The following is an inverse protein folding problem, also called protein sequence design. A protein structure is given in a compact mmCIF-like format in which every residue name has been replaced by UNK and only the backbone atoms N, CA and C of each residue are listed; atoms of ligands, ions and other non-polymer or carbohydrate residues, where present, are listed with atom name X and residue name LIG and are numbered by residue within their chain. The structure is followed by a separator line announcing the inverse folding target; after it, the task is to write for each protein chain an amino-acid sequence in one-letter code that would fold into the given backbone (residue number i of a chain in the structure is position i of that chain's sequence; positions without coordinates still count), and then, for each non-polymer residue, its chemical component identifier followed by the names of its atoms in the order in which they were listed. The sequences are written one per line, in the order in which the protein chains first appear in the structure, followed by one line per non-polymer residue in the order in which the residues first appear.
data_IF_917723723025
#
_entry.id   IF_917723723025
#
_cell.length_a   1.000
_cell.length_b   1.000
_cell.length_c   1.000
_cell.angle_alpha   90.00
_cell.angle_beta   90.00
_cell.angle_gamma   90.00
#
_symmetry.space_group_name_H-M   'P 1'
#
loop_
_entity.id
_entity.type
_entity.pdbx_description
1 polymer ?
#
# COMPACT_ATOMS: atom_id res chain seq x y z
N UNK A 1 24.05 -8.22 -16.52
CA UNK A 1 22.80 -8.63 -15.70
C UNK A 1 21.47 -8.39 -16.13
N UNK A 2 21.07 -9.16 -16.99
CA UNK A 2 19.52 -9.19 -17.60
C UNK A 2 18.73 -9.76 -16.74
N UNK A 3 17.85 -8.37 -16.04
CA UNK A 3 16.52 -8.07 -16.14
C UNK A 3 15.18 -9.06 -15.77
N UNK A 4 15.57 -10.20 -14.27
CA UNK A 4 14.92 -10.47 -13.34
C UNK A 4 13.71 -9.98 -12.77
N UNK A 5 13.43 -8.63 -12.95
CA UNK A 5 12.78 -7.32 -12.76
C UNK A 5 11.32 -7.98 -13.44
N UNK A 6 11.95 -7.40 -14.74
CA UNK A 6 10.80 -7.14 -16.33
C UNK A 6 10.21 -8.48 -16.36
N UNK A 7 10.49 -9.80 -15.70
CA UNK A 7 9.67 -11.22 -16.03
C UNK A 7 8.09 -11.05 -14.79
N UNK A 8 8.51 -10.58 -13.69
CA UNK A 8 7.85 -10.74 -12.87
C UNK A 8 6.30 -10.12 -12.90
N UNK A 9 5.06 -10.51 -13.83
CA UNK A 9 3.93 -10.48 -14.19
C UNK A 9 2.80 -9.49 -12.71
N UNK A 10 2.02 -8.40 -13.03
CA UNK A 10 1.51 -7.27 -12.08
C UNK A 10 1.11 -7.81 -10.74
N UNK A 11 0.90 -9.07 -10.85
CA UNK A 11 0.27 -10.20 -9.50
C UNK A 11 1.51 -10.48 -8.47
N UNK A 12 2.94 -10.61 -9.08
CA UNK A 12 3.91 -11.08 -8.44
C UNK A 12 4.87 -10.03 -7.97
N UNK A 13 4.82 -8.99 -8.52
CA UNK A 13 5.01 -7.23 -7.80
C UNK A 13 4.05 -6.84 -6.69
N UNK A 14 2.37 -7.01 -6.67
CA UNK A 14 2.00 -6.62 -5.74
C UNK A 14 1.64 -7.48 -4.41
N UNK A 15 1.67 -8.83 -5.39
CA UNK A 15 2.65 -9.52 -4.00
C UNK A 15 3.65 -9.33 -2.77
N UNK A 16 4.71 -8.56 -3.32
CA UNK A 16 5.63 -8.29 -2.65
C UNK A 16 5.44 -7.24 -1.97
N UNK A 17 4.84 -6.04 -2.36
CA UNK A 17 3.90 -5.23 -1.40
C UNK A 17 2.94 -5.62 -0.55
N UNK A 18 2.63 -6.79 -0.35
CA UNK A 18 1.91 -7.37 0.37
C UNK A 18 2.85 -8.14 1.46
N UNK A 19 3.84 -8.60 1.07
CA UNK A 19 4.72 -9.03 1.64
C UNK A 19 4.53 -8.49 2.63
N UNK A 20 5.19 -7.31 2.25
CA UNK A 20 6.01 -5.98 2.74
C UNK A 20 4.97 -5.84 4.21
N UNK A 21 3.61 -5.38 3.14
CA UNK A 21 2.48 -4.68 4.82
C UNK A 21 2.45 -5.66 5.60
N UNK A 22 2.43 -7.19 5.27
CA UNK A 22 2.08 -8.33 6.53
C UNK A 22 3.12 -8.21 7.34
N UNK A 23 4.67 -8.27 7.15
CA UNK A 23 5.68 -7.58 7.80
C UNK A 23 5.28 -6.73 9.08
N UNK A 24 4.93 -5.47 8.18
CA UNK A 24 4.80 -4.28 8.58
C UNK A 24 3.55 -4.19 9.68
N UNK A 25 2.43 -5.20 9.46
CA UNK A 25 1.04 -5.62 10.33
C UNK A 25 2.12 -6.26 11.53
N UNK A 26 2.72 -7.51 11.45
CA UNK A 26 3.27 -8.23 12.10
C UNK A 26 4.18 -7.34 13.47
N UNK A 27 5.17 -6.22 12.85
CA UNK A 27 5.55 -5.73 13.65
C UNK A 27 4.58 -4.94 14.83
N UNK A 28 3.63 -4.51 14.00
CA UNK A 28 2.58 -2.79 14.72
C UNK A 28 2.59 -3.92 15.63
N UNK A 29 1.55 -5.57 15.39
CA UNK A 29 0.46 -5.78 16.51
C UNK A 29 2.11 -6.57 17.44
N UNK A 30 2.93 -6.76 17.63
CA UNK A 30 4.27 -6.92 18.49
C UNK A 30 4.52 -5.57 19.34
N UNK A 31 3.96 -4.77 18.77
CA UNK A 31 4.43 -3.32 19.94
C UNK A 31 3.36 -2.87 20.34
N UNK A 32 1.81 -3.20 20.50
CA UNK A 32 0.80 -3.38 21.42
C UNK A 32 0.77 -3.38 22.57
N UNK A 33 1.03 -2.57 23.60
CA UNK A 33 0.89 -2.80 24.87
C UNK A 33 0.22 -1.76 25.39
N UNK A 34 -0.35 -1.68 27.22
CA UNK A 34 -0.98 -0.79 27.60
C UNK A 34 -0.10 0.67 27.42
N UNK A 35 0.77 0.75 27.17
CA UNK A 35 1.88 2.35 27.16
C UNK A 35 2.03 2.60 25.60
N UNK A 36 1.64 1.88 24.76
CA UNK A 36 1.13 2.17 22.84
C UNK A 36 -0.18 1.84 22.50
N UNK A 37 -0.89 2.51 23.02
CA UNK A 37 -2.46 2.02 22.32
C UNK A 37 -2.26 2.54 20.92
N UNK A 38 -1.22 3.53 19.88
CA UNK A 38 -1.39 4.03 18.87
C UNK A 38 -0.63 2.89 17.81
N UNK A 39 -0.46 1.43 18.40
CA UNK A 39 -0.30 0.88 17.67
C UNK A 39 -1.18 0.01 17.04
N UNK A 40 -2.61 0.17 18.00
CA UNK A 40 -3.80 -0.62 17.20
C UNK A 40 -4.16 0.62 15.98
N UNK A 41 -3.96 1.85 16.09
CA UNK A 41 -4.22 2.74 14.59
C UNK A 41 -3.27 2.20 13.85
N UNK A 42 -2.02 1.74 14.05
CA UNK A 42 -0.95 1.23 13.14
C UNK A 42 -1.77 0.10 12.35
N UNK A 43 -1.84 -0.98 13.33
CA UNK A 43 -2.67 -1.88 12.64
C UNK A 43 -3.67 -2.07 12.00
N UNK A 44 -4.89 -1.22 12.61
CA UNK A 44 -5.81 -0.81 11.36
C UNK A 44 -5.93 -0.54 10.29
N UNK A 45 -4.92 0.46 10.13
CA UNK A 45 -4.59 1.33 9.03
C UNK A 45 -3.80 0.53 7.90
N UNK A 46 -2.69 -0.32 8.30
CA UNK A 46 -1.93 -1.48 7.49
C UNK A 46 -2.90 -2.60 7.14
N UNK A 47 -3.63 -3.18 7.56
CA UNK A 47 -5.05 -3.94 7.12
C UNK A 47 -5.68 -3.47 6.45
N UNK A 48 -6.18 -2.04 6.48
CA UNK A 48 -6.84 -1.63 5.11
C UNK A 48 -6.10 -1.05 3.96
N UNK A 49 -4.50 -0.95 3.79
CA UNK A 49 -3.77 -1.11 2.58
C UNK A 49 -3.52 -2.42 2.16
N UNK A 50 -3.59 -3.67 3.15
CA UNK A 50 -3.54 -4.96 2.53
C UNK A 50 -5.09 -4.98 1.97
N UNK A 51 -5.93 -4.79 2.37
CA UNK A 51 -7.04 -5.03 1.34
C UNK A 51 -7.24 -4.08 0.13
N UNK A 52 -6.78 -2.67 0.04
CA UNK A 52 -6.42 -2.19 -1.06
C UNK A 52 -5.67 -3.01 -2.34
N UNK A 53 -4.06 -3.17 -1.64
CA UNK A 53 -3.42 -3.99 -2.45
C UNK A 53 -3.98 -5.40 -3.15
N UNK A 54 -4.92 -6.15 -2.22
CA UNK A 54 -5.85 -7.58 -2.00
C UNK A 54 -6.57 -7.65 -3.38
N UNK A 55 -7.21 -6.39 -3.08
CA UNK A 55 -7.99 -6.10 -4.47
C UNK A 55 -8.04 -5.66 -5.83
N UNK A 56 -6.42 -4.77 -6.27
CA UNK A 56 -5.78 -4.64 -7.18
C UNK A 56 -4.74 -5.97 -7.52
N UNK A 57 -5.03 -7.16 -6.89
CA UNK A 57 -4.04 -8.43 -6.80
C UNK A 57 -6.05 -9.11 -7.68
N UNK A 58 -6.99 -8.93 -7.08
CA UNK A 58 -7.59 -9.92 -7.74
C UNK A 58 -8.35 -9.20 -9.15
N UNK A 59 -8.47 -7.97 -9.27
CA UNK A 59 -8.45 -6.93 -10.13
C UNK A 59 -7.41 -7.37 -11.39
N UNK A 60 -6.18 -7.61 -11.12
CA UNK A 60 -5.20 -8.34 -12.16
C UNK A 60 -5.15 -9.54 -12.18
N UNK A 61 -5.91 -10.48 -11.57
CA UNK A 61 -6.10 -11.86 -11.52
C UNK A 61 -7.27 -11.93 -12.92
N UNK A 62 -7.85 -11.12 -12.96
CA UNK A 62 -9.30 -11.07 -13.46
C UNK A 62 -8.87 -10.51 -15.32
N UNK A 63 -8.15 -9.79 -15.18
CA UNK A 63 -7.85 -9.23 -16.84
C UNK A 63 -6.62 -10.15 -17.18
N UNK A 64 -6.47 -9.96 -18.78
CA UNK A 64 -5.26 -10.57 -19.36
C UNK A 64 -4.20 -10.14 -18.98
N UNK A 65 -3.54 -9.59 -18.14
CA UNK A 65 -1.88 -9.44 -17.96
C UNK A 65 -1.42 -8.51 -18.93
N UNK A 66 -2.18 -7.55 -19.64
CA UNK A 66 -1.79 -6.85 -20.40
C UNK A 66 -1.08 -5.44 -20.05
N UNK A 67 -0.91 -4.74 -20.80
CA UNK A 67 0.32 -3.48 -20.09
C UNK A 67 -0.78 -2.32 -20.11
N UNK A 68 -2.05 -2.61 -20.76
CA UNK A 68 -2.91 -1.63 -20.48
C UNK A 68 -3.25 -1.99 -19.42
N UNK A 69 -4.04 -3.29 -18.97
CA UNK A 69 -5.22 -3.84 -17.86
C UNK A 69 -4.06 -3.28 -16.49
N UNK A 70 -3.01 -3.58 -16.84
CA UNK A 70 -1.98 -3.62 -15.88
C UNK A 70 -1.39 -2.30 -15.49
N UNK A 71 -1.20 -1.16 -16.08
CA UNK A 71 -1.54 0.60 -16.33
C UNK A 71 -3.01 0.43 -15.37
N UNK A 72 -4.30 0.47 -15.94
CA UNK A 72 -5.23 0.59 -15.21
C UNK A 72 -5.57 0.13 -13.98
N UNK A 73 -5.33 -1.11 -13.24
CA UNK A 73 -4.74 -1.40 -12.20
C UNK A 73 -4.09 -0.64 -11.23
N UNK A 74 -2.61 -0.66 -11.89
CA UNK A 74 -1.87 -0.06 -11.07
C UNK A 74 -2.69 1.62 -10.82
N UNK A 75 -2.77 2.42 -11.55
CA UNK A 75 -3.56 3.52 -11.84
C UNK A 75 -4.45 4.03 -10.47
N UNK A 76 -5.67 3.00 -10.89
CA UNK A 76 -6.88 2.84 -9.95
C UNK A 76 -6.35 2.29 -8.41
N UNK A 77 -5.30 1.61 -7.92
CA UNK A 77 -4.13 1.51 -6.81
C UNK A 77 -3.98 3.13 -6.40
N UNK A 78 -3.00 3.27 -6.95
CA UNK A 78 -2.29 4.40 -6.99
C UNK A 78 -3.24 5.74 -6.85
N UNK A 79 -4.64 6.09 -7.29
CA UNK A 79 -5.48 6.87 -7.47
C UNK A 79 -6.30 6.84 -6.01
N UNK A 80 -6.50 5.41 -5.06
CA UNK A 80 -7.14 4.75 -3.76
C UNK A 80 -5.98 5.79 -2.89
N UNK A 81 -4.82 5.23 -2.95
CA UNK A 81 -3.69 5.64 -2.01
C UNK A 81 -3.98 7.23 -1.94
N UNK A 82 -3.38 7.80 -3.21
CA UNK A 82 -3.30 9.33 -2.79
C UNK A 82 -4.59 9.79 -2.53
N UNK A 83 -5.74 9.23 -2.52
CA UNK A 83 -6.76 9.75 -2.04
C UNK A 83 -6.89 9.52 -0.62
N UNK A 84 -6.51 8.91 -0.25
CA UNK A 84 -6.39 8.77 1.35
C UNK A 84 -5.39 9.26 1.92
N UNK A 85 -4.23 9.28 1.21
CA UNK A 85 -2.86 10.23 1.98
C UNK A 85 -3.23 11.82 2.02
N UNK A 86 -4.19 12.24 1.01
CA UNK A 86 -5.26 13.37 0.51
C UNK A 86 -5.66 13.75 1.98
N UNK A 87 -7.12 12.82 2.40
CA UNK A 87 -7.91 12.91 3.36
C UNK A 87 -7.06 12.53 4.39
N UNK A 88 -6.17 12.03 5.12
CA UNK A 88 -5.36 11.90 6.05
C UNK A 88 -4.76 13.34 6.51
N UNK A 89 -3.73 13.90 5.14
CA UNK A 89 -3.52 14.86 5.73
C UNK A 89 -4.19 16.50 5.83
N UNK A 90 -5.40 16.36 5.12
CA UNK A 90 -6.73 17.26 5.55
C UNK A 90 -6.74 16.73 7.28
N UNK A 91 -6.54 15.44 7.52
CA UNK A 91 -7.13 15.47 9.52
C UNK A 91 -5.71 16.01 10.00
N UNK A 92 -5.05 16.39 9.76
CA UNK A 92 -3.81 16.96 10.39
C UNK A 92 -4.07 18.21 11.07
N UNK A 93 -4.59 19.44 10.65
CA UNK A 93 -5.13 20.01 11.40
C UNK A 93 -6.38 19.82 12.50
N UNK A 94 -6.72 18.89 12.67
CA UNK A 94 -7.97 18.52 13.70
C UNK A 94 -7.66 17.61 15.02
N UNK A 95 -8.40 17.62 15.90
CA UNK A 95 -8.05 17.08 17.47
C UNK A 95 -7.34 15.84 17.03
N UNK A 96 -7.37 14.82 15.80
CA UNK A 96 -6.91 13.45 15.72
C UNK A 96 -5.08 13.50 14.90
N UNK A 97 -4.42 14.67 15.54
CA UNK A 97 -3.48 14.96 14.46
C UNK A 97 -2.45 13.51 14.33
N UNK A 98 -2.15 13.24 16.04
CA UNK A 98 -1.63 12.19 16.16
C UNK A 98 -1.38 11.25 15.00
N UNK A 99 -3.11 10.41 15.53
CA UNK A 99 -2.58 8.92 14.63
C UNK A 99 -2.67 9.80 13.05
N UNK A 100 -3.43 10.76 12.63
CA UNK A 100 -3.38 11.41 11.12
C UNK A 100 -1.92 10.93 10.91
N UNK A 101 -0.92 11.42 11.82
CA UNK A 101 -0.12 11.73 11.06
C UNK A 101 0.80 10.49 11.03
N UNK A 102 0.80 9.45 12.09
CA UNK A 102 1.11 7.70 12.32
C UNK A 102 0.36 7.28 10.55
N UNK A 103 -0.92 7.62 10.22
CA UNK A 103 -1.10 6.81 8.97
C UNK A 103 -0.99 7.29 7.64
N UNK A 104 -1.01 9.17 7.99
CA UNK A 104 -0.48 9.38 6.83
C UNK A 104 0.95 8.72 6.04
N UNK A 105 1.91 8.56 7.85
CA UNK A 105 3.75 8.22 6.83
C UNK A 105 3.20 6.73 6.53
N UNK A 106 2.42 5.84 7.13
CA UNK A 106 2.43 4.65 6.37
C UNK A 106 1.53 4.53 4.90
N UNK A 107 0.78 5.43 4.64
CA UNK A 107 0.28 5.54 3.69
C UNK A 107 1.17 6.12 2.23
N UNK A 108 1.87 7.33 2.69
CA UNK A 108 2.95 7.27 2.15
C UNK A 108 4.36 6.84 1.78
N UNK A 109 4.06 5.64 2.41
CA UNK A 109 5.21 4.30 2.28
C UNK A 109 4.43 3.22 2.09
N UNK A 110 3.66 3.40 1.63
CA UNK A 110 2.67 2.47 0.86
C UNK A 110 2.82 2.95 -0.65
N UNK A 111 2.49 3.38 -0.55
CA UNK A 111 2.76 4.67 -2.02
C UNK A 111 4.26 4.22 -2.58
N UNK A 112 5.37 4.53 -2.16
CA UNK A 112 6.51 4.62 -2.51
C UNK A 112 7.10 3.18 -2.93
N UNK A 113 6.43 2.14 -1.99
CA UNK A 113 6.65 0.70 -2.47
C UNK A 113 5.78 -0.02 -3.32
N UNK A 114 4.46 0.22 -3.66
CA UNK A 114 3.97 0.38 -5.02
C UNK A 114 4.50 1.24 -6.08
N UNK A 115 5.33 2.26 -5.83
CA UNK A 115 5.92 2.98 -7.42
C UNK A 115 7.43 1.78 -7.46
N UNK A 116 7.88 2.06 -6.34
CA UNK A 116 9.00 1.51 -6.56
C UNK A 116 9.08 -0.46 -7.19
N UNK A 117 8.05 -0.91 -6.85
CA UNK A 117 7.51 -2.33 -7.90
C UNK A 117 7.12 -2.30 -9.15
N UNK A 118 6.19 -1.13 -9.71
CA UNK A 118 5.59 -1.22 -11.00
C UNK A 118 6.35 0.40 -11.76
N UNK A 119 7.15 1.18 -11.00
CA UNK A 119 8.04 1.96 -12.08
C UNK A 119 8.19 1.74 -13.76
N UNK A 120 8.86 0.08 -13.38
CA UNK A 120 9.06 0.04 -15.06
C UNK A 120 7.80 -0.34 -16.26
N UNK A 121 6.89 0.10 -15.72
CA UNK A 121 5.73 -0.12 -16.87
C UNK A 121 5.26 1.03 -17.08
N UNK A 122 5.85 2.51 -17.15
CA UNK A 122 5.41 3.61 -16.80
C UNK A 122 6.36 4.21 -18.03
N UNK A 123 7.16 3.88 -18.87
CA UNK A 123 8.37 4.11 -19.83
C UNK A 123 8.42 3.27 -20.57
#
# INVERSE_FOLDING_TARGET
MKSTDAELGLIARLVVVLSALTGQLRAAVNEINDANVGAIVSVRHICRLIGYVSDAIAAAKAGNDTPSERSRVVGGLLGRLKQLEADEQLRLNTRSAASAQTELAITSAAIAQVLAVTAEEAA
#
